data_IF_858193375153
#
_entry.id   IF_858193375153
#
_cell.length_a   1.000
_cell.length_b   1.000
_cell.length_c   1.000
_cell.angle_alpha   90.00
_cell.angle_beta   90.00
_cell.angle_gamma   90.00
#
_symmetry.space_group_name_H-M   'P 1'
#
loop_
_entity.id
_entity.type
_entity.pdbx_description
1 polymer ?
#
# COMPACT_ATOMS: atom_id res chain seq x y z
N UNK A 1 8.29 6.49 -1.13
CA UNK A 1 8.33 5.91 0.08
C UNK A 1 9.39 4.42 0.32
N UNK A 2 9.92 4.92 1.33
CA UNK A 2 11.03 3.15 1.67
C UNK A 2 9.89 2.24 2.11
N UNK A 3 11.12 0.85 1.60
CA UNK A 3 10.59 -0.05 2.15
C UNK A 3 10.22 -0.54 3.87
N UNK A 4 10.89 0.46 4.22
CA UNK A 4 11.12 0.48 5.94
C UNK A 4 9.96 0.78 6.61
N UNK A 5 9.82 1.87 5.68
CA UNK A 5 8.11 2.54 6.59
C UNK A 5 7.07 1.52 6.04
N UNK A 6 7.28 1.30 4.88
CA UNK A 6 6.02 0.65 4.36
C UNK A 6 5.40 -1.17 5.26
N UNK A 7 6.99 -1.54 5.32
CA UNK A 7 6.72 -2.93 6.30
C UNK A 7 5.94 -2.51 8.04
N UNK A 8 6.86 -1.40 8.63
CA UNK A 8 6.60 -0.84 10.15
C UNK A 8 5.32 -0.33 10.00
N UNK A 9 4.49 0.19 9.25
CA UNK A 9 3.20 0.80 8.78
C UNK A 9 2.15 0.14 8.26
N UNK A 10 2.38 -1.13 7.69
CA UNK A 10 2.00 -2.59 7.09
C UNK A 10 0.34 -2.65 7.53
N UNK A 11 0.02 -2.91 8.55
CA UNK A 11 -1.10 -2.82 9.18
C UNK A 11 -1.93 -1.65 8.90
N UNK A 12 -1.67 -0.02 9.51
CA UNK A 12 -2.29 1.16 8.94
C UNK A 12 -2.07 1.02 7.59
N UNK A 13 -1.45 0.90 6.70
CA UNK A 13 -1.74 1.33 5.48
C UNK A 13 -2.81 0.25 4.40
N UNK A 14 -2.37 -1.68 5.06
CA UNK A 14 -3.99 -2.26 4.51
C UNK A 14 -5.06 -1.63 4.88
N UNK A 15 -5.68 -0.89 6.22
CA UNK A 15 -7.14 -0.46 6.14
C UNK A 15 -7.21 0.57 5.48
N UNK A 16 -6.38 1.26 4.69
CA UNK A 16 -6.95 2.23 3.91
C UNK A 16 -6.81 1.35 2.31
N UNK A 17 -6.75 0.59 2.28
CA UNK A 17 -6.27 -0.06 0.33
C UNK A 17 -7.20 -0.33 0.00
N UNK A 18 -8.40 -0.65 1.18
CA UNK A 18 -9.83 -0.73 0.08
C UNK A 18 -10.06 0.36 -0.12
N UNK A 19 -10.01 1.40 0.20
CA UNK A 19 -10.81 2.55 0.12
C UNK A 19 -10.14 3.55 -1.31
N UNK A 20 -8.87 2.59 -1.80
CA UNK A 20 -8.03 3.70 -2.59
C UNK A 20 -8.22 2.62 -3.98
N UNK A 21 -8.22 1.79 -3.85
CA UNK A 21 -8.01 0.05 -4.77
C UNK A 21 -9.02 -0.71 -4.80
N UNK A 22 -9.93 -0.74 -5.29
CA UNK A 22 -11.28 -1.41 -5.32
C UNK A 22 -10.86 -2.78 -5.82
N UNK A 23 -9.61 -3.24 -6.38
CA UNK A 23 -9.41 -4.65 -7.09
C UNK A 23 -8.70 -5.43 -6.25
N UNK A 24 -8.24 -4.84 -5.11
CA UNK A 24 -7.54 -5.18 -3.92
C UNK A 24 -8.37 -6.20 -2.69
N UNK A 25 -8.85 -7.08 -3.21
CA UNK A 25 -10.15 -8.26 -2.18
C UNK A 25 -8.87 -8.48 -1.52
N UNK A 26 -9.61 -8.78 -0.13
CA UNK A 26 -9.42 -9.25 1.30
C UNK A 26 -7.96 -10.67 0.89
N UNK A 27 -8.72 -11.72 -0.26
CA UNK A 27 -7.39 -12.70 -0.29
C UNK A 27 -6.17 -12.09 -1.00
N UNK A 28 -5.83 -11.33 -1.97
CA UNK A 28 -4.38 -10.56 -2.60
C UNK A 28 -3.84 -9.71 -1.33
N UNK A 29 -4.75 -9.06 -0.32
CA UNK A 29 -4.35 -8.32 0.95
C UNK A 29 -3.66 -9.63 1.75
N UNK A 30 -4.06 -10.72 2.36
CA UNK A 30 -3.41 -12.34 2.49
C UNK A 30 -2.46 -12.87 1.71
N UNK A 31 -1.74 -12.33 0.70
CA UNK A 31 -0.91 -12.93 0.22
C UNK A 31 0.33 -12.23 0.60
N UNK A 32 -0.45 -10.64 0.42
CA UNK A 32 1.33 -9.58 1.17
C UNK A 32 1.32 -9.68 2.55
N UNK A 33 0.22 -9.92 3.21
CA UNK A 33 0.60 -10.25 5.05
C UNK A 33 1.58 -11.32 5.22
N UNK A 34 1.31 -12.48 4.24
CA UNK A 34 2.60 -13.65 3.92
C UNK A 34 3.91 -13.46 3.50
N UNK A 35 4.28 -12.34 2.72
CA UNK A 35 5.19 -12.22 2.19
C UNK A 35 6.65 -11.90 3.05
N UNK A 36 7.79 -13.00 2.27
CA UNK A 36 8.41 -11.78 3.22
C UNK A 36 9.02 -10.71 2.89
N UNK A 37 8.48 -9.84 2.07
CA UNK A 37 8.76 -8.45 1.51
C UNK A 37 7.66 -8.25 1.22
N UNK A 38 6.87 -6.73 1.81
CA UNK A 38 5.08 -6.81 2.01
C UNK A 38 5.04 -5.95 0.72
N UNK A 39 6.04 -5.12 0.66
CA UNK A 39 5.89 -3.87 -0.16
C UNK A 39 6.67 -3.86 -1.66
N UNK A 40 7.64 -5.49 -2.13
CA UNK A 40 7.52 -5.48 -3.15
C UNK A 40 6.54 -6.14 -3.98
N UNK A 41 5.68 -7.26 -2.64
CA UNK A 41 4.67 -8.00 -3.05
C UNK A 41 3.32 -7.33 -3.79
N UNK A 42 3.48 -5.79 -3.04
CA UNK A 42 2.19 -4.99 -3.02
C UNK A 42 2.33 -4.57 -4.47
N UNK A 43 3.45 -3.59 -4.30
CA UNK A 43 3.88 -2.67 -5.62
C UNK A 43 3.62 -4.19 -6.84
N UNK A 44 3.89 -5.31 -7.05
CA UNK A 44 3.49 -6.28 -8.06
C UNK A 44 2.04 -6.66 -7.98
N UNK A 45 1.19 -6.46 -7.13
CA UNK A 45 -0.18 -6.43 -7.37
C UNK A 45 -1.04 -5.75 -7.57
N UNK A 46 -0.43 -4.15 -7.73
CA UNK A 46 -1.13 -3.28 -8.14
C UNK A 46 -0.35 -3.13 -10.00
N UNK A 47 0.98 -3.94 -10.18
CA UNK A 47 1.14 -4.31 -11.56
C UNK A 47 -0.06 -4.71 -12.19
N UNK A 48 -0.30 -6.25 -11.81
CA UNK A 48 -1.22 -6.95 -12.26
C UNK A 48 -2.58 -6.73 -11.93
N UNK A 49 -2.76 -6.11 -11.29
CA UNK A 49 -5.06 -5.92 -10.81
C UNK A 49 -4.64 -4.31 -11.73
N UNK A 50 -3.64 -3.21 -11.87
CA UNK A 50 -4.31 -1.76 -12.63
C UNK A 50 -2.91 -1.40 -13.50
N UNK A 51 -2.62 -2.58 -14.07
CA UNK A 51 -1.04 -2.30 -14.91
C UNK A 51 -0.48 -0.84 -14.72
N UNK A 52 0.20 -0.91 -13.17
CA UNK A 52 1.04 0.18 -13.47
C UNK A 52 2.32 -0.71 -13.48
N UNK A 53 3.05 0.74 -13.84
CA UNK A 53 4.43 0.77 -14.12
C UNK A 53 4.58 0.15 -11.91
N UNK A 54 6.31 -0.58 -12.35
CA UNK A 54 6.75 -0.58 -11.16
C UNK A 54 6.87 1.20 -10.39
N UNK A 55 7.46 2.19 -10.50
CA UNK A 55 7.53 2.97 -10.42
C UNK A 55 5.98 3.96 -9.90
N UNK A 56 5.33 3.87 -10.41
CA UNK A 56 4.10 4.21 -10.47
C UNK A 56 3.11 3.88 -9.18
N UNK A 57 3.60 2.15 -8.84
CA UNK A 57 3.13 1.71 -7.70
C UNK A 57 3.62 2.26 -6.45
N UNK A 58 5.31 2.28 -6.68
CA UNK A 58 5.50 2.96 -5.52
C UNK A 58 4.84 4.63 -5.41
N UNK A 59 5.17 5.67 -6.31
CA UNK A 59 4.27 6.84 -6.04
C UNK A 59 3.24 6.76 -5.43
N UNK A 60 2.04 6.08 -5.73
CA UNK A 60 0.89 5.73 -5.40
C UNK A 60 0.55 5.65 -3.78
N UNK A 61 1.38 4.51 -3.61
CA UNK A 61 1.77 3.98 -2.29
C UNK A 61 2.03 5.31 -1.46
N UNK A 62 3.15 6.09 -1.85
CA UNK A 62 3.63 6.93 -0.90
C UNK A 62 2.59 8.37 -0.89
N UNK A 63 1.96 8.22 -1.86
CA UNK A 63 0.88 9.26 -1.82
C UNK A 63 -0.28 8.61 -0.98
N UNK A 64 -0.66 7.59 -0.84
CA UNK A 64 -1.86 7.07 0.02
C UNK A 64 -0.81 7.51 1.57
N UNK A 65 0.00 7.20 1.72
CA UNK A 65 0.93 7.41 3.25
C UNK A 65 0.63 8.73 3.89
N UNK A 66 1.29 9.83 2.78
CA UNK A 66 1.50 10.98 3.00
C UNK A 66 -0.17 11.83 3.09
N UNK A 67 -0.59 11.33 2.26
CA UNK A 67 -2.12 11.65 2.72
C UNK A 67 -2.85 11.01 4.22
N UNK A 68 -2.63 9.99 4.44
CA UNK A 68 -2.94 9.45 6.02
C UNK A 68 -2.23 10.30 6.78
N UNK A 69 -0.91 11.00 6.92
CA UNK A 69 -0.02 11.12 7.69
C UNK A 69 -0.42 12.58 7.83
N UNK A 70 -1.05 13.30 7.14
CA UNK A 70 -1.54 14.45 6.70
C UNK A 70 -2.85 14.60 7.58
N UNK A 71 -4.21 13.91 7.33
CA UNK A 71 -5.05 13.70 8.06
C UNK A 71 -4.71 13.71 9.41
N UNK A 72 -3.78 12.94 10.00
CA UNK A 72 -3.84 12.64 11.50
C UNK A 72 -3.28 13.84 11.68
N UNK A 73 -2.27 14.36 11.24
CA UNK A 73 -1.54 15.54 11.78
C UNK A 73 -2.58 16.51 11.88
N UNK A 74 -3.68 17.27 10.74
CA UNK A 74 -4.84 17.63 11.27
C UNK A 74 -5.59 17.57 12.55
N UNK A 75 -5.94 16.47 12.36
CA UNK A 75 -6.88 16.14 13.91
C UNK A 75 -5.88 16.40 15.29
N UNK A 76 -4.57 16.19 15.19
CA UNK A 76 -4.38 16.67 16.98
C UNK A 76 -3.59 17.84 16.57
#
# INVERSE_FOLDING_TARGET
MNKTIFEDNWAAIRSLINGRWDLMVEYDLLKVDKAEVKFDKFVTMLQVKYGYSRPKGKEEIAKLWAEHENKNRKKS
#
